data_IF_945144148036
#
_entry.id   IF_945144148036
#
_cell.length_a   1.000
_cell.length_b   1.000
_cell.length_c   1.000
_cell.angle_alpha   90.00
_cell.angle_beta   90.00
_cell.angle_gamma   90.00
#
_symmetry.space_group_name_H-M   'P 1'
#
loop_
_entity.id
_entity.type
_entity.pdbx_description
1 polymer ?
#
# COMPACT_ATOMS: atom_id res chain seq x y z
N UNK A 1 -11.26 13.78 7.26
CA UNK A 1 -9.75 13.78 6.02
C UNK A 1 -9.15 12.47 6.82
N UNK A 2 -8.70 12.09 8.11
CA UNK A 2 -8.12 11.19 8.77
C UNK A 2 -9.39 9.85 8.80
N UNK A 3 -10.37 9.60 8.29
CA UNK A 3 -10.92 8.22 7.99
C UNK A 3 -10.82 7.48 7.39
N UNK A 4 -10.16 7.58 6.48
CA UNK A 4 -9.11 6.70 5.39
C UNK A 4 -7.97 6.50 5.88
N UNK A 5 -7.32 6.81 7.09
CA UNK A 5 -6.29 6.33 7.58
C UNK A 5 -5.91 5.46 8.15
N UNK A 6 -4.93 4.67 7.41
CA UNK A 6 -4.42 2.85 8.67
C UNK A 6 -4.46 3.28 9.88
N UNK A 7 -4.46 2.73 10.86
CA UNK A 7 -4.13 2.89 12.34
C UNK A 7 -2.55 3.50 11.82
N UNK A 8 -1.97 2.61 11.33
CA UNK A 8 -0.42 3.24 11.32
C UNK A 8 -0.02 4.55 10.76
N UNK A 9 -1.11 4.85 9.83
CA UNK A 9 -0.51 6.30 9.27
C UNK A 9 -1.71 7.59 10.31
N UNK A 10 -2.20 6.67 11.14
CA UNK A 10 -2.67 7.79 12.20
C UNK A 10 -1.81 8.13 13.30
N UNK A 11 -0.78 7.26 13.71
CA UNK A 11 0.53 6.73 14.25
C UNK A 11 1.78 7.83 13.62
N UNK A 12 1.55 7.78 12.96
CA UNK A 12 2.64 8.76 11.66
C UNK A 12 1.92 10.25 12.41
N UNK A 13 1.01 10.53 12.62
CA UNK A 13 0.43 12.02 12.94
C UNK A 13 0.76 12.17 14.41
N UNK A 14 0.12 11.25 14.96
CA UNK A 14 0.74 11.32 16.57
C UNK A 14 2.59 11.74 16.46
N UNK A 15 2.88 10.69 15.78
CA UNK A 15 4.46 10.64 16.19
C UNK A 15 5.34 12.12 15.54
N UNK A 16 4.49 12.72 14.42
CA UNK A 16 5.08 13.69 14.09
C UNK A 16 4.69 15.14 14.88
N UNK A 17 3.58 14.97 15.64
CA UNK A 17 3.17 15.80 16.52
C UNK A 17 4.58 15.86 17.81
N UNK A 18 4.50 14.31 18.20
CA UNK A 18 6.00 14.47 18.97
C UNK A 18 6.93 14.93 18.53
N UNK A 19 7.46 14.67 17.79
CA UNK A 19 8.72 14.98 16.92
C UNK A 19 8.62 16.42 17.18
N UNK A 20 7.66 17.56 16.82
CA UNK A 20 7.66 19.33 16.46
C UNK A 20 7.64 19.01 18.06
N UNK A 21 7.05 18.63 19.17
CA UNK A 21 7.06 19.06 20.52
C UNK A 21 8.74 19.04 21.03
N UNK A 22 9.43 17.79 20.86
CA UNK A 22 10.42 17.69 21.27
C UNK A 22 11.87 18.17 20.36
N UNK A 23 11.35 19.11 19.06
CA UNK A 23 12.11 20.27 18.52
C UNK A 23 11.89 21.39 19.09
N UNK A 24 10.85 21.59 20.12
CA UNK A 24 10.13 22.94 21.00
C UNK A 24 9.26 24.02 19.41
N UNK A 25 8.97 22.93 18.52
CA UNK A 25 8.10 23.61 17.20
C UNK A 25 6.90 23.85 17.47
N UNK A 26 6.11 25.29 17.27
CA UNK A 26 4.54 25.42 17.35
C UNK A 26 4.07 25.01 16.13
N UNK A 27 4.61 24.25 15.43
CA UNK A 27 3.66 24.03 14.32
C UNK A 27 4.28 22.42 14.00
N UNK A 28 3.54 21.77 13.13
CA UNK A 28 3.58 20.03 12.56
C UNK A 28 4.14 20.62 10.72
N UNK A 29 5.74 20.83 10.76
CA UNK A 29 5.66 20.59 8.98
C UNK A 29 6.01 19.81 8.71
N UNK A 30 6.62 19.80 7.15
CA UNK A 30 6.61 18.35 6.44
C UNK A 30 7.84 17.57 7.00
N UNK A 31 8.83 18.19 7.72
CA UNK A 31 10.00 17.47 8.44
C UNK A 31 9.45 16.45 9.13
N UNK A 32 8.46 17.33 10.41
CA UNK A 32 8.26 16.35 11.38
C UNK A 32 7.00 15.09 10.73
N UNK A 33 6.95 14.79 9.82
CA UNK A 33 6.06 14.37 8.71
C UNK A 33 6.88 12.96 8.68
N UNK A 34 7.96 13.52 8.12
CA UNK A 34 8.78 12.84 7.86
C UNK A 34 9.65 11.39 8.75
N UNK A 35 10.21 12.37 10.18
CA UNK A 35 10.00 11.71 11.48
C UNK A 35 9.17 11.06 11.66
N UNK A 36 8.07 11.39 11.54
CA UNK A 36 7.11 10.61 12.10
C UNK A 36 7.03 8.79 11.29
N UNK A 37 6.94 9.17 9.95
CA UNK A 37 7.25 7.64 9.35
C UNK A 37 8.40 7.38 9.40
N UNK A 38 9.59 7.50 9.93
CA UNK A 38 10.73 6.79 10.21
C UNK A 38 10.40 6.11 12.10
N UNK A 39 9.88 6.99 12.37
CA UNK A 39 9.54 6.43 13.80
C UNK A 39 8.44 5.30 13.38
N UNK A 40 7.64 4.77 12.89
CA UNK A 40 7.02 3.98 12.46
C UNK A 40 7.00 3.05 11.98
N UNK A 41 8.33 2.06 12.93
CA UNK A 41 8.90 1.19 12.57
C UNK A 41 8.28 0.08 11.69
N UNK A 42 7.13 -0.41 11.78
CA UNK A 42 6.41 -1.44 11.15
C UNK A 42 5.77 -1.21 9.77
N UNK A 43 6.00 0.66 9.97
CA UNK A 43 5.36 1.15 8.69
C UNK A 43 5.94 0.66 6.99
N UNK A 44 5.80 1.02 5.88
CA UNK A 44 6.05 0.22 4.95
C UNK A 44 6.88 1.61 4.20
N UNK A 45 6.46 2.70 4.40
CA UNK A 45 7.50 3.65 4.65
C UNK A 45 8.68 3.76 5.60
N UNK A 46 8.59 3.15 6.44
CA UNK A 46 10.14 3.22 7.34
C UNK A 46 11.08 1.97 7.01
N UNK A 47 10.04 1.16 6.22
CA UNK A 47 11.30 0.11 5.85
C UNK A 47 11.84 0.88 4.50
N UNK A 48 11.17 1.52 3.44
CA UNK A 48 11.70 1.97 2.23
C UNK A 48 12.79 2.84 2.64
N UNK A 49 12.50 3.86 3.66
CA UNK A 49 13.83 4.73 3.62
C UNK A 49 14.64 3.94 4.55
N UNK A 50 14.74 2.89 5.55
CA UNK A 50 15.72 2.13 6.00
C UNK A 50 16.40 1.77 4.90
N UNK A 51 15.98 0.82 3.76
CA UNK A 51 16.31 0.54 2.71
C UNK A 51 17.35 1.35 1.53
N UNK A 52 17.11 3.07 1.52
CA UNK A 52 18.05 4.25 1.36
C UNK A 52 19.08 4.60 2.36
N UNK A 53 19.09 3.67 3.48
CA UNK A 53 20.11 4.01 4.64
C UNK A 53 19.94 5.28 5.25
N UNK A 54 18.10 5.89 5.60
CA UNK A 54 18.01 7.08 5.97
C UNK A 54 17.48 6.22 7.49
N UNK A 55 17.70 7.24 8.60
CA UNK A 55 17.37 6.79 9.91
C UNK A 55 17.32 8.19 10.25
N UNK A 56 16.24 7.98 11.92
CA UNK A 56 16.05 8.92 12.52
C UNK A 56 16.91 9.69 13.19
N UNK A 57 17.70 9.37 13.49
CA UNK A 57 18.92 10.36 14.33
C UNK A 57 19.44 11.35 13.22
N UNK A 58 19.41 10.73 12.02
CA UNK A 58 20.23 11.56 10.59
C UNK A 58 19.34 12.37 9.85
N UNK A 59 17.99 12.34 10.16
CA UNK A 59 17.10 12.93 9.47
C UNK A 59 17.16 14.20 10.91
N UNK A 60 16.56 13.78 12.18
CA UNK A 60 16.94 14.47 12.99
C UNK A 60 17.72 15.74 13.23
N UNK A 61 19.12 15.28 13.07
CA UNK A 61 20.33 16.44 13.19
C UNK A 61 20.02 17.00 12.07
N UNK A 62 19.80 16.91 10.78
CA UNK A 62 19.50 17.42 9.61
C UNK A 62 18.37 18.87 9.72
N UNK A 63 17.71 18.16 10.37
CA UNK A 63 15.94 19.12 10.88
C UNK A 63 16.56 19.81 11.78
N UNK A 64 17.13 19.83 12.75
CA UNK A 64 17.93 20.59 13.82
C UNK A 64 18.86 21.75 12.93
N UNK A 65 19.35 21.25 11.98
CA UNK A 65 20.64 22.38 11.26
C UNK A 65 19.87 22.67 10.43
N UNK A 66 18.68 22.82 9.74
CA UNK A 66 18.24 23.81 8.42
C UNK A 66 17.30 24.02 9.36
N UNK A 67 16.20 23.81 9.58
CA UNK A 67 15.18 24.62 11.17
C UNK A 67 15.49 25.09 12.27
N UNK A 68 16.57 24.68 12.88
CA UNK A 68 17.28 24.86 14.43
C UNK A 68 16.25 24.02 15.08
N UNK A 69 16.06 24.76 16.89
CA UNK A 69 15.34 24.16 17.68
C UNK A 69 14.52 25.43 18.08
N UNK A 70 13.13 25.47 18.59
CA UNK A 70 12.38 26.72 19.14
C UNK A 70 12.83 27.15 20.39
N UNK A 71 12.23 28.01 20.89
CA UNK A 71 12.60 28.61 22.25
C UNK A 71 11.85 27.89 23.73
N UNK A 72 10.34 27.70 22.97
CA UNK A 72 9.53 27.06 24.13
C UNK A 72 8.59 25.78 23.80
N UNK A 73 8.50 25.48 24.13
CA UNK A 73 7.74 24.01 24.45
C UNK A 73 6.12 24.60 24.27
N UNK A 74 5.74 23.97 23.19
CA UNK A 74 4.59 24.60 23.33
C UNK A 74 3.24 23.38 24.03
N UNK A 75 2.59 23.79 24.30
CA UNK A 75 1.32 23.20 25.39
C UNK A 75 0.26 23.16 24.67
N UNK A 76 -0.11 21.72 24.33
CA UNK A 76 -1.62 21.61 23.20
C UNK A 76 -1.63 21.15 21.98
N UNK A 77 -2.67 21.46 21.10
CA UNK A 77 -3.02 20.89 19.87
C UNK A 77 -2.02 21.67 18.93
N UNK A 78 -1.05 21.25 18.18
CA UNK A 78 -0.06 22.24 17.11
C UNK A 78 -0.56 22.18 16.02
N UNK A 79 -0.57 23.12 15.05
CA UNK A 79 -1.58 23.24 14.13
C UNK A 79 -0.37 22.64 12.92
N UNK A 80 -1.06 21.72 11.64
CA UNK A 80 -0.03 21.92 10.68
C UNK A 80 0.38 22.63 9.90
N UNK A 81 1.25 22.77 8.89
CA UNK A 81 1.62 24.29 8.01
C UNK A 81 0.55 23.81 6.59
N UNK A 82 0.49 24.71 5.87
CA UNK A 82 0.11 24.53 4.55
C UNK A 82 0.64 23.68 3.80
N UNK A 83 2.14 23.15 3.99
CA UNK A 83 2.67 22.09 3.24
C UNK A 83 2.48 20.33 3.78
N UNK A 84 2.54 21.27 4.68
CA UNK A 84 2.23 19.52 5.50
C UNK A 84 0.67 19.13 5.37
N UNK A 85 0.08 20.16 5.07
CA UNK A 85 -2.04 19.64 4.58
C UNK A 85 -1.73 19.36 3.51
N UNK A 86 -0.86 19.87 2.39
CA UNK A 86 -0.65 19.69 1.08
C UNK A 86 0.01 18.05 0.74
N UNK A 87 1.03 17.64 1.92
CA UNK A 87 1.42 16.10 1.93
C UNK A 87 0.31 15.26 2.22
N UNK A 88 -0.72 15.49 3.27
CA UNK A 88 -1.63 14.76 3.47
C UNK A 88 -3.10 14.53 2.38
N UNK A 89 -3.45 15.83 1.70
CA UNK A 89 -4.14 15.55 0.55
C UNK A 89 -3.13 14.85 -0.55
N UNK A 90 -2.77 15.00 -1.08
CA UNK A 90 -1.30 14.48 -2.22
C UNK A 90 -1.30 12.80 -1.57
N UNK A 91 -1.34 12.70 -0.49
CA UNK A 91 -1.11 11.09 0.08
C UNK A 91 -2.92 10.45 -0.25
N UNK A 92 -3.62 10.76 0.08
CA UNK A 92 -5.02 10.34 -0.51
C UNK A 92 -4.90 10.78 -2.08
N UNK A 93 -4.59 11.77 -3.16
CA UNK A 93 -4.56 11.39 -4.53
C UNK A 93 -3.66 10.24 -5.14
N UNK A 94 -2.21 9.94 -4.35
CA UNK A 94 -1.57 8.68 -4.23
C UNK A 94 -1.80 7.76 -4.09
N UNK A 95 -3.18 7.33 -3.12
CA UNK A 95 -3.35 6.39 -2.92
C UNK A 95 -4.69 5.86 -3.68
N UNK A 96 -5.38 6.83 -4.01
CA UNK A 96 -6.63 6.48 -4.90
C UNK A 96 -5.81 6.40 -6.42
N UNK A 97 -4.74 6.75 -7.09
CA UNK A 97 -4.06 6.51 -8.44
C UNK A 97 -3.29 5.33 -7.79
N UNK A 98 -2.88 4.83 -7.10
CA UNK A 98 -2.60 2.81 -6.78
C UNK A 98 -3.75 2.08 -6.70
N UNK A 99 -5.42 2.59 -6.78
CA UNK A 99 -6.62 1.93 -6.59
C UNK A 99 -6.19 1.14 -5.16
N UNK A 100 -6.03 2.28 -3.74
CA UNK A 100 -6.21 1.98 -3.05
C UNK A 100 -7.28 2.86 -2.30
N UNK A 101 -8.29 2.23 -1.00
CA UNK A 101 -9.33 3.18 -0.94
C UNK A 101 -8.98 3.30 0.51
N UNK A 102 -7.62 2.96 0.98
CA UNK A 102 -7.20 3.36 2.39
C UNK A 102 -6.10 4.07 1.98
N UNK A 103 -5.31 5.13 2.85
CA UNK A 103 -4.10 5.99 3.33
C UNK A 103 -3.24 5.19 4.01
N UNK A 104 -2.22 4.54 3.86
CA UNK A 104 -1.00 3.99 4.44
C UNK A 104 0.30 4.80 4.79
N UNK A 105 1.14 4.49 5.38
CA UNK A 105 2.66 5.46 5.41
C UNK A 105 2.93 5.46 4.11
N UNK A 106 3.06 4.82 3.05
CA UNK A 106 3.45 4.51 1.69
C UNK A 106 2.72 5.69 1.23
N UNK A 107 1.66 5.81 1.42
CA UNK A 107 1.04 6.96 0.79
C UNK A 107 1.36 8.05 1.41
N UNK A 108 1.62 8.84 2.66
CA UNK A 108 2.00 9.63 3.10
C UNK A 108 3.21 9.98 2.78
N UNK A 109 4.35 8.96 2.63
CA UNK A 109 5.53 9.36 1.57
C UNK A 109 5.71 9.69 0.42
N UNK A 110 4.88 9.14 -0.43
CA UNK A 110 4.54 9.34 -1.86
C UNK A 110 3.77 10.71 -1.69
N UNK A 111 3.21 11.10 -1.05
CA UNK A 111 2.53 12.52 -1.09
C UNK A 111 4.11 13.65 -0.75
N UNK A 112 4.48 13.08 0.47
CA UNK A 112 5.88 13.81 0.66
C UNK A 112 6.94 14.36 -0.59
N UNK A 113 6.98 13.55 -1.01
CA UNK A 113 8.35 13.08 -2.04
C UNK A 113 7.50 14.47 -3.12
N UNK A 114 6.31 14.04 -3.24
CA UNK A 114 5.38 14.98 -4.69
C UNK A 114 5.01 16.31 -4.26
N UNK A 115 5.22 17.16 -2.79
CA UNK A 115 4.93 17.94 -2.39
C UNK A 115 6.06 18.85 -2.70
N UNK A 116 7.36 18.09 -2.42
CA UNK A 116 8.42 18.36 -3.06
C UNK A 116 9.16 19.90 -2.78
N UNK A 117 8.68 20.59 -1.99
CA UNK A 117 9.40 22.59 -1.61
C UNK A 117 9.68 22.31 -0.12
N UNK A 118 9.15 21.19 0.29
CA UNK A 118 9.40 21.62 1.88
C UNK A 118 10.56 20.91 2.45
N UNK A 119 10.59 21.17 3.65
CA UNK A 119 12.24 20.74 4.08
C UNK A 119 12.39 19.28 4.09
N UNK A 120 11.31 18.48 4.26
CA UNK A 120 11.52 17.15 4.10
C UNK A 120 12.14 16.59 2.72
N UNK A 121 11.36 17.14 1.72
CA UNK A 121 12.00 16.79 0.25
C UNK A 121 13.41 17.09 0.18
N UNK A 122 13.77 18.59 0.68
CA UNK A 122 15.36 19.21 0.41
C UNK A 122 16.09 17.32 1.44
N UNK A 123 15.97 16.97 2.68
CA UNK A 123 16.62 16.44 3.36
C UNK A 123 16.71 15.44 2.64
N UNK A 124 15.64 14.81 2.15
CA UNK A 124 15.63 13.28 1.07
C UNK A 124 16.73 13.69 -0.29
N UNK A 125 16.38 14.61 -0.69
CA UNK A 125 17.92 15.01 -1.80
C UNK A 125 18.90 14.58 -1.06
N UNK A 126 19.07 15.60 0.22
CA UNK A 126 20.47 15.26 0.85
C UNK A 126 20.90 13.96 1.15
N UNK A 127 20.32 13.01 1.10
CA UNK A 127 20.55 11.53 1.02
C UNK A 127 20.35 10.63 0.08
N UNK A 128 20.41 11.53 -1.22
CA UNK A 128 20.17 10.94 -2.50
C UNK A 128 19.08 10.34 -2.74
N UNK A 129 17.77 10.43 -1.95
CA UNK A 129 16.68 9.68 -2.13
C UNK A 129 15.57 10.54 -2.66
N UNK A 130 15.76 10.89 -4.31
CA UNK A 130 14.64 11.23 -4.93
C UNK A 130 13.65 10.58 -5.28
N UNK A 131 12.62 11.38 -5.22
CA UNK A 131 11.17 11.18 -5.67
C UNK A 131 10.86 9.49 -6.34
N UNK A 132 11.81 9.40 -7.28
CA UNK A 132 11.72 7.98 -8.07
C UNK A 132 11.71 6.69 -7.72
N UNK A 133 13.21 7.45 -7.08
CA UNK A 133 14.00 6.05 -5.96
C UNK A 133 12.72 5.92 -5.19
N UNK A 134 12.76 6.47 -4.36
CA UNK A 134 11.44 6.13 -3.31
C UNK A 134 10.26 6.06 -4.18
N UNK A 135 9.96 6.47 -4.82
CA UNK A 135 8.47 5.45 -5.70
C UNK A 135 9.03 3.86 -5.95
N UNK A 136 9.82 3.90 -6.53
CA UNK A 136 9.89 2.92 -6.76
C UNK A 136 10.23 1.62 -6.03
N UNK A 137 10.84 2.26 -4.70
CA UNK A 137 11.20 1.30 -3.91
C UNK A 137 9.70 0.63 -3.00
N UNK A 138 8.96 1.91 -2.99
CA UNK A 138 7.37 1.22 -2.52
C UNK A 138 6.83 0.18 -3.75
N UNK A 139 6.74 0.75 -4.91
CA UNK A 139 6.16 -0.40 -5.61
C UNK A 139 7.40 -1.57 -5.45
N UNK A 140 8.00 -1.71 -5.80
CA UNK A 140 8.74 -2.93 -5.42
C UNK A 140 8.41 -3.91 -3.92
N UNK A 141 8.27 -3.06 -3.26
CA UNK A 141 8.11 -3.38 -1.92
C UNK A 141 6.71 -4.39 -1.65
N UNK A 142 5.38 -3.49 -2.59
CA UNK A 142 3.70 -3.05 -2.61
C UNK A 142 3.83 -4.36 -3.76
N UNK A 143 4.92 -4.82 -4.42
CA UNK A 143 4.75 -5.63 -5.40
C UNK A 143 5.14 -7.00 -5.34
N UNK A 144 5.96 -7.31 -3.90
CA UNK A 144 6.83 -8.20 -3.74
C UNK A 144 8.14 -8.78 -4.53
N UNK A 145 9.05 -9.75 -3.96
CA UNK A 145 10.51 -9.93 -4.70
C UNK A 145 10.27 -10.62 -5.56
N UNK A 146 9.88 -10.50 -6.50
CA UNK A 146 9.98 -11.18 -7.99
C UNK A 146 10.27 -10.67 -9.19
N UNK A 147 10.59 -9.33 -9.26
CA UNK A 147 11.13 -9.15 -10.98
C UNK A 147 12.46 -8.42 -10.66
N UNK A 148 13.21 -8.76 -11.22
CA UNK A 148 14.89 -8.21 -11.44
C UNK A 148 14.51 -7.93 -12.72
N UNK A 149 14.62 -6.26 -13.20
CA UNK A 149 14.56 -5.75 -13.97
C UNK A 149 16.05 -5.86 -14.95
N UNK A 150 15.62 -7.30 -15.99
CA UNK A 150 16.62 -6.38 -17.10
C UNK A 150 15.91 -5.68 -17.68
N UNK A 151 16.75 -4.43 -18.01
CA UNK A 151 16.37 -3.79 -19.11
C UNK A 151 16.53 -4.41 -20.36
N UNK A 152 15.73 -3.33 -21.30
CA UNK A 152 15.99 -2.90 -22.65
C UNK A 152 14.30 -2.26 -23.10
N UNK A 153 14.31 -1.76 -23.81
CA UNK A 153 13.32 -1.11 -24.74
C UNK A 153 12.58 -2.27 -25.57
N UNK A 154 11.62 -2.31 -25.92
CA UNK A 154 10.65 -3.22 -27.03
C UNK A 154 9.27 -3.34 -26.75
N UNK A 155 8.70 -2.16 -27.59
CA UNK A 155 7.42 -2.34 -27.51
C UNK A 155 6.65 -3.77 -28.23
N UNK A 156 5.38 -4.04 -27.69
CA UNK A 156 4.49 -4.97 -27.30
C UNK A 156 3.53 -5.88 -26.97
N UNK A 157 2.39 -5.26 -26.71
CA UNK A 157 1.58 -5.72 -26.03
C UNK A 157 0.98 -7.46 -26.00
N UNK A 158 1.09 -7.81 -24.64
CA UNK A 158 -0.29 -8.95 -24.76
C UNK A 158 0.78 -9.55 -23.18
N UNK A 159 -0.59 -9.75 -22.32
CA UNK A 159 -0.58 -10.14 -21.19
C UNK A 159 -0.29 -9.78 -20.07
N UNK A 160 -1.12 -9.08 -19.29
CA UNK A 160 -1.63 -8.67 -17.55
C UNK A 160 -1.89 -10.57 -17.27
N UNK A 161 -0.26 -10.82 -16.55
CA UNK A 161 0.03 -11.82 -15.98
C UNK A 161 -0.34 -11.57 -14.39
N UNK A 162 -1.49 -12.20 -13.62
CA UNK A 162 -2.16 -11.87 -12.42
C UNK A 162 -0.87 -11.47 -11.59
N UNK A 163 -0.63 -10.41 -10.45
CA UNK A 163 -0.23 -9.77 -9.74
C UNK A 163 -0.08 -11.19 -8.18
N UNK A 164 0.53 -11.55 -7.91
CA UNK A 164 0.41 -12.84 -6.53
C UNK A 164 0.94 -12.39 -5.98
N UNK A 165 -0.38 -11.71 -4.64
CA UNK A 165 -0.05 -11.17 -3.57
C UNK A 165 0.44 -11.82 -2.39
N UNK A 166 1.68 -11.34 -2.31
CA UNK A 166 2.12 -12.53 -1.38
C UNK A 166 1.70 -12.72 0.17
N UNK A 167 0.98 -11.81 0.36
CA UNK A 167 -0.02 -11.87 1.62
C UNK A 167 -0.96 -12.57 1.51
N UNK A 168 -1.62 -12.55 0.49
CA UNK A 168 -2.68 -13.92 -0.39
C UNK A 168 -2.12 -15.31 -0.23
N UNK A 169 -1.17 -15.11 -0.62
CA UNK A 169 -0.06 -16.69 -0.91
C UNK A 169 0.43 -17.27 0.89
N UNK A 170 0.76 -16.44 1.70
CA UNK A 170 0.73 -16.86 3.22
C UNK A 170 -0.59 -16.90 3.74
N UNK A 171 -1.92 -16.45 3.88
CA UNK A 171 -2.62 -16.66 4.58
C UNK A 171 -4.01 -17.34 3.55
N UNK A 172 -3.81 -17.14 2.04
CA UNK A 172 -5.07 -17.58 1.37
C UNK A 172 -4.29 -18.95 0.53
N UNK A 173 -4.94 -19.69 0.13
CA UNK A 173 -4.99 -20.81 -0.46
C UNK A 173 -5.00 -20.80 -1.89
N UNK A 174 -4.54 -21.06 -2.70
CA UNK A 174 -4.23 -20.94 -4.19
C UNK A 174 -5.69 -22.18 -4.96
N UNK A 175 -6.64 -21.89 -4.83
CA UNK A 175 -7.49 -23.12 -5.24
C UNK A 175 -6.72 -23.53 -6.90
N UNK A 176 -7.20 -22.73 -7.72
CA UNK A 176 -6.76 -22.85 -8.98
C UNK A 176 -5.20 -23.57 -9.41
N UNK A 177 -4.27 -23.07 -8.58
CA UNK A 177 -2.90 -24.26 -8.22
C UNK A 177 -3.09 -25.29 -7.81
N UNK A 178 -4.09 -25.63 -7.37
CA UNK A 178 -4.47 -26.70 -6.50
C UNK A 178 -5.33 -27.77 -7.73
N UNK A 179 -6.21 -27.18 -8.38
CA UNK A 179 -7.12 -27.53 -9.31
C UNK A 179 -5.91 -28.33 -10.26
N UNK A 180 -4.66 -27.54 -10.64
CA UNK A 180 -4.18 -27.62 -11.90
C UNK A 180 -3.32 -28.87 -11.23
N UNK A 181 -2.94 -29.17 -10.08
CA UNK A 181 -2.03 -29.89 -9.30
C UNK A 181 -2.81 -31.16 -8.75
N UNK A 182 -4.33 -30.99 -9.09
CA UNK A 182 -5.15 -32.37 -9.16
C UNK A 182 -5.54 -32.52 -7.74
N UNK A 183 -5.32 -31.82 -6.67
CA UNK A 183 -5.05 -31.89 -5.29
C UNK A 183 -7.02 -31.38 -4.95
N UNK A 184 -7.69 -30.94 -5.57
CA UNK A 184 -9.05 -31.04 -5.25
C UNK A 184 -10.33 -31.71 -5.79
N UNK A 185 -11.07 -32.13 -4.88
CA UNK A 185 -12.18 -32.83 -4.62
C UNK A 185 -12.65 -32.76 -6.19
N UNK A 186 -13.34 -33.67 -6.81
CA UNK A 186 -14.39 -33.20 -8.12
C UNK A 186 -15.78 -33.02 -7.43
N UNK A 187 -16.52 -31.74 -7.61
CA UNK A 187 -17.41 -31.17 -7.58
C UNK A 187 -19.08 -31.88 -7.95
N UNK A 188 -19.56 -32.93 -7.40
CA UNK A 188 -21.19 -32.84 -8.07
C UNK A 188 -22.21 -32.48 -7.51
N UNK A 189 -23.32 -32.05 -8.37
CA UNK A 189 -24.29 -31.66 -8.06
C UNK A 189 -24.29 -29.79 -7.74
N UNK A 190 -23.62 -28.93 -8.26
CA UNK A 190 -23.26 -27.42 -8.31
C UNK A 190 -23.21 -27.03 -9.39
N UNK A 191 -23.67 -27.52 -10.44
CA UNK A 191 -22.87 -26.96 -11.52
C UNK A 191 -24.28 -25.50 -12.22
N UNK A 192 -24.75 -25.43 -11.54
CA UNK A 192 -25.98 -24.11 -11.30
C UNK A 192 -25.49 -23.22 -11.17
N UNK A 193 -24.83 -23.03 -9.55
CA UNK A 193 -24.32 -22.46 -8.64
C UNK A 193 -22.97 -22.05 -9.29
N UNK A 194 -21.87 -22.83 -9.50
CA UNK A 194 -20.93 -22.50 -10.78
C UNK A 194 -21.18 -21.83 -11.69
N UNK A 195 -21.96 -21.99 -12.72
CA UNK A 195 -22.24 -21.22 -13.57
C UNK A 195 -22.80 -20.02 -13.20
N UNK A 196 -23.61 -19.64 -12.34
CA UNK A 196 -24.55 -18.51 -11.91
C UNK A 196 -23.12 -17.80 -11.16
N UNK A 197 -22.19 -18.25 -10.68
CA UNK A 197 -21.38 -17.53 -9.96
C UNK A 197 -20.25 -16.99 -11.35
N UNK A 198 -19.78 -17.80 -12.33
CA UNK A 198 -19.10 -17.34 -13.45
C UNK A 198 -19.83 -15.98 -14.11
N UNK A 199 -21.22 -16.11 -14.41
CA UNK A 199 -21.85 -15.19 -15.42
C UNK A 199 -22.12 -14.02 -14.19
N UNK A 200 -21.98 -13.72 -12.83
CA UNK A 200 -21.59 -12.58 -12.13
C UNK A 200 -20.58 -12.32 -11.98
N UNK A 201 -19.24 -12.68 -11.97
CA UNK A 201 -17.87 -12.31 -12.47
C UNK A 201 -17.38 -11.76 -13.43
N UNK A 202 -18.57 -12.43 -14.53
CA UNK A 202 -18.24 -12.00 -16.26
C UNK A 202 -18.90 -10.64 -16.49
N UNK A 203 -19.84 -10.16 -15.38
CA UNK A 203 -20.22 -8.62 -15.65
C UNK A 203 -18.74 -7.18 -15.45
N UNK A 204 -19.52 -6.57 -15.88
CA UNK A 204 -18.27 -5.25 -16.28
C UNK A 204 -18.40 -4.61 -14.89
N UNK A 205 -19.26 -4.84 -13.91
CA UNK A 205 -20.09 -4.27 -12.68
C UNK A 205 -20.58 -4.86 -11.74
N UNK A 206 -20.74 -4.47 -10.67
CA UNK A 206 -21.33 -5.64 -9.80
C UNK A 206 -20.65 -6.98 -9.95
N UNK A 207 -19.63 -7.44 -9.94
CA UNK A 207 -19.51 -8.50 -10.38
C UNK A 207 -18.56 -9.36 -8.99
N UNK A 208 -19.39 -8.76 -7.83
CA UNK A 208 -19.32 -9.46 -6.53
C UNK A 208 -20.00 -10.91 -6.00
N UNK A 209 -19.59 -11.84 -6.70
CA UNK A 209 -20.73 -12.89 -5.75
C UNK A 209 -21.05 -13.13 -4.66
N UNK A 210 -22.18 -13.54 -3.88
CA UNK A 210 -22.23 -13.78 -2.44
C UNK A 210 -22.55 -15.08 -2.52
N UNK A 211 -22.05 -15.96 -1.44
CA UNK A 211 -22.54 -17.63 -1.24
C UNK A 211 -23.10 -17.57 0.06
N UNK A 212 -24.28 -17.88 -0.09
CA UNK A 212 -24.91 -17.63 1.21
C UNK A 212 -25.92 -19.15 1.40
N UNK A 213 -25.69 -19.45 2.87
CA UNK A 213 -26.58 -20.54 2.78
C UNK A 213 -25.92 -21.16 4.27
N UNK A 214 -26.60 -22.08 4.63
CA UNK A 214 -25.99 -22.71 6.53
C UNK A 214 -24.60 -23.21 6.31
N UNK A 215 -23.78 -23.79 7.65
CA UNK A 215 -22.83 -24.56 7.71
C UNK A 215 -22.74 -25.59 7.22
N UNK A 216 -21.59 -25.97 6.29
CA UNK A 216 -21.87 -27.08 5.65
C UNK A 216 -22.42 -27.63 4.28
N UNK A 217 -23.11 -26.93 3.51
CA UNK A 217 -24.27 -26.83 2.32
C UNK A 217 -23.45 -27.13 1.07
N UNK A 218 -22.04 -26.53 1.73
CA UNK A 218 -20.89 -26.89 0.47
C UNK A 218 -20.59 -25.56 0.07
N UNK A 219 -20.28 -24.39 0.77
CA UNK A 219 -20.50 -23.25 -0.09
C UNK A 219 -18.94 -22.82 -0.38
N UNK A 220 -17.91 -23.86 0.50
CA UNK A 220 -16.41 -23.98 -0.19
C UNK A 220 -16.18 -24.52 -1.48
N UNK A 221 -17.11 -25.70 -1.86
CA UNK A 221 -17.01 -26.75 -2.99
C UNK A 221 -17.18 -25.98 -3.78
N UNK A 222 -18.72 -24.82 -4.23
CA UNK A 222 -18.52 -24.11 -5.42
C UNK A 222 -17.49 -23.46 -5.40
N UNK A 223 -16.73 -23.12 -4.47
CA UNK A 223 -15.45 -21.94 -5.14
C UNK A 223 -14.00 -23.19 -5.73
N UNK A 224 -14.17 -24.13 -5.33
CA UNK A 224 -13.20 -25.18 -5.71
C UNK A 224 -13.58 -25.64 -7.14
N UNK A 225 -15.02 -25.94 -7.41
CA UNK A 225 -15.32 -26.09 -8.39
C UNK A 225 -15.46 -25.07 -10.05
N UNK A 226 -15.25 -24.07 -9.24
CA UNK A 226 -15.09 -22.84 -9.86
C UNK A 226 -13.53 -22.98 -10.61
N UNK A 227 -12.46 -23.37 -9.47
CA UNK A 227 -10.92 -23.37 -9.79
C UNK A 227 -10.70 -24.37 -10.24
N UNK A 228 -11.25 -25.34 -10.58
CA UNK A 228 -11.12 -26.64 -11.21
C UNK A 228 -11.92 -26.13 -12.75
N UNK A 229 -12.86 -25.89 -13.01
CA UNK A 229 -13.11 -25.08 -14.07
C UNK A 229 -12.43 -24.06 -15.04
N UNK A 230 -11.51 -22.98 -14.00
CA UNK A 230 -10.47 -22.17 -14.63
C UNK A 230 -9.10 -22.99 -14.98
N UNK A 231 -9.08 -23.80 -14.23
CA UNK A 231 -7.95 -24.83 -14.56
C UNK A 231 -7.94 -25.54 -15.76
N UNK A 232 -9.36 -26.22 -16.52
CA UNK A 232 -9.43 -26.91 -17.36
C UNK A 232 -10.12 -26.10 -18.78
N UNK A 233 -9.52 -24.34 -18.89
CA UNK A 233 -10.62 -23.60 -19.85
C UNK A 233 -12.12 -23.52 -19.85
N UNK A 234 -12.67 -23.95 -19.24
CA UNK A 234 -13.92 -23.72 -19.18
C UNK A 234 -14.90 -22.81 -18.88
N UNK A 235 -14.31 -21.90 -18.80
CA UNK A 235 -14.76 -20.56 -18.51
C UNK A 235 -14.74 -19.25 -19.20
N UNK A 236 -15.51 -18.14 -19.57
CA UNK A 236 -15.20 -17.38 -20.69
C UNK A 236 -14.02 -16.75 -20.39
N UNK A 237 -13.82 -16.13 -21.47
CA UNK A 237 -12.39 -15.63 -21.43
C UNK A 237 -11.55 -14.04 -20.47
N UNK A 238 -13.24 -13.50 -20.06
CA UNK A 238 -12.89 -12.71 -18.72
C UNK A 238 -12.70 -13.67 -17.88
N UNK A 239 -12.24 -14.61 -17.10
CA UNK A 239 -11.92 -15.01 -16.38
C UNK A 239 -10.42 -16.01 -16.45
#
# INVERSE_FOLDING_TARGET
MFERFTERARQVVVLAQDEARALKHNYIGTEHILLGLLREEEGLAARVLEQLDITVEEVRAQVAHIVGQGDEVTTGQIPFTPRAKKVLELALREALSLGHNYIGTEHILLGLVRENEGVAARILLDFDADAEKIRNEIIRMLSGPGRRQSGQAGAGAQGEKAKNSKLLDQFGRNLTKQATEGKLDPVVGRQLEIERVMQILSRRQKNNPVLIGEPGVGKTAVGEGLANRISSNQVPELL
#
